data_IF_343458546406
#
_entry.id   IF_343458546406
#
_cell.length_a   1.000
_cell.length_b   1.000
_cell.length_c   1.000
_cell.angle_alpha   90.00
_cell.angle_beta   90.00
_cell.angle_gamma   90.00
#
_symmetry.space_group_name_H-M   'P 1'
#
loop_
_entity.id
_entity.type
_entity.pdbx_description
1 polymer ?
#
# COMPACT_ATOMS: atom_id res chain seq x y z
N UNK A 1 28.05 -11.92 20.27
CA UNK A 1 27.85 -13.03 19.21
C UNK A 1 27.53 -11.76 17.83
N UNK A 2 28.26 -12.21 16.80
CA UNK A 2 28.57 -11.51 15.97
C UNK A 2 26.79 -11.68 15.10
N UNK A 3 26.19 -10.51 15.02
CA UNK A 3 24.50 -10.53 14.17
C UNK A 3 25.19 -10.69 12.73
N UNK A 4 25.39 -11.49 12.03
CA UNK A 4 25.75 -11.20 10.41
C UNK A 4 23.81 -11.71 10.24
N UNK A 5 23.96 -10.72 9.12
CA UNK A 5 22.22 -10.09 8.36
C UNK A 5 22.49 -10.97 7.17
N UNK A 6 21.10 -11.52 7.76
CA UNK A 6 20.82 -12.36 6.23
C UNK A 6 20.49 -11.66 4.95
N UNK A 7 20.48 -11.76 3.71
CA UNK A 7 20.80 -11.46 2.50
C UNK A 7 19.01 -11.68 2.21
N UNK A 8 18.94 -10.95 1.01
CA UNK A 8 17.31 -10.71 0.65
C UNK A 8 16.43 -11.99 -0.03
N UNK A 9 17.33 -13.00 -0.64
CA UNK A 9 17.64 -14.28 -0.87
C UNK A 9 16.97 -15.21 0.13
N UNK A 10 17.72 -15.19 0.74
CA UNK A 10 17.25 -15.97 2.22
C UNK A 10 16.25 -15.81 2.69
N UNK A 11 16.14 -14.27 3.00
CA UNK A 11 14.89 -13.81 3.75
C UNK A 11 13.46 -14.17 2.65
N UNK A 12 13.59 -14.18 1.88
CA UNK A 12 12.31 -14.33 0.50
C UNK A 12 12.21 -16.08 0.58
N UNK A 13 13.56 -16.64 0.75
CA UNK A 13 13.24 -18.22 0.85
C UNK A 13 12.69 -18.91 2.04
N UNK A 14 12.19 -18.40 3.29
CA UNK A 14 11.12 -18.84 4.30
C UNK A 14 10.24 -18.97 3.80
N UNK A 15 9.78 -19.61 4.81
CA UNK A 15 8.16 -20.24 4.74
C UNK A 15 7.25 -19.62 5.60
N UNK A 16 6.98 -17.93 5.39
CA UNK A 16 6.64 -17.12 6.47
C UNK A 16 5.29 -17.31 6.30
N UNK A 17 4.55 -17.03 7.29
CA UNK A 17 3.23 -16.37 7.76
C UNK A 17 2.50 -15.05 7.60
N UNK A 18 1.93 -14.74 7.35
CA UNK A 18 1.73 -13.42 7.38
C UNK A 18 -0.15 -13.07 7.90
N UNK A 19 0.19 -12.88 9.91
CA UNK A 19 -0.88 -12.68 10.15
C UNK A 19 -1.84 -11.84 10.28
N UNK A 20 -1.13 -10.91 10.26
CA UNK A 20 -1.95 -9.32 10.20
C UNK A 20 -1.73 -8.64 9.44
N UNK A 21 -2.45 -8.96 8.28
CA UNK A 21 -2.08 -7.59 7.07
C UNK A 21 -3.31 -6.75 6.68
N UNK A 22 -3.16 -5.69 6.32
CA UNK A 22 -4.65 -4.57 6.18
C UNK A 22 -4.97 -4.69 4.81
N UNK A 23 -5.48 -4.84 3.99
CA UNK A 23 -5.41 -4.83 3.07
C UNK A 23 -5.77 -3.45 1.71
N UNK A 24 -6.36 -2.62 2.94
CA UNK A 24 -6.80 -1.05 2.88
C UNK A 24 -5.19 -0.64 2.70
N UNK A 25 -4.41 -0.97 3.91
CA UNK A 25 -3.09 -0.40 4.24
C UNK A 25 -1.91 -0.76 3.53
N UNK A 26 -2.47 -1.85 1.83
CA UNK A 26 -1.04 -2.65 1.38
C UNK A 26 -1.54 -2.85 -0.09
N UNK A 27 -2.18 -1.45 -0.44
CA UNK A 27 -2.33 -1.03 -2.31
C UNK A 27 -1.15 -0.42 -2.77
N UNK A 28 -0.34 -0.92 -3.64
CA UNK A 28 0.50 -0.35 -4.41
C UNK A 28 0.19 1.19 -4.85
N UNK A 29 0.94 1.98 -4.88
CA UNK A 29 0.66 3.22 -4.77
C UNK A 29 0.34 3.57 -6.50
N UNK A 30 1.23 2.97 -7.00
CA UNK A 30 0.48 3.02 -8.66
C UNK A 30 -0.78 2.74 -8.86
N UNK A 31 -1.25 1.36 -7.97
CA UNK A 31 -2.76 0.93 -8.03
C UNK A 31 -3.80 1.94 -7.48
N UNK A 32 -3.52 2.46 -6.55
CA UNK A 32 -4.48 3.65 -6.10
C UNK A 32 -4.14 4.82 -7.63
N UNK A 33 -3.18 5.35 -7.83
CA UNK A 33 -3.28 5.89 -8.81
C UNK A 33 -4.21 5.55 -10.05
N UNK A 34 -4.12 4.17 -10.33
CA UNK A 34 -4.79 4.02 -11.75
C UNK A 34 -6.33 4.28 -11.44
N UNK A 35 -6.88 3.38 -10.64
CA UNK A 35 -7.90 3.16 -9.80
C UNK A 35 -8.81 4.36 -9.47
N UNK A 36 -8.33 5.54 -9.15
CA UNK A 36 -8.36 7.09 -9.29
C UNK A 36 -8.82 7.77 -10.56
N UNK A 37 -7.89 7.52 -11.41
CA UNK A 37 -8.02 8.08 -12.55
C UNK A 37 -9.59 7.19 -12.96
N UNK A 38 -9.29 5.83 -13.04
CA UNK A 38 -10.32 4.79 -14.19
C UNK A 38 -11.65 5.69 -12.96
N UNK A 39 -11.87 5.80 -11.98
CA UNK A 39 -13.22 6.46 -11.48
C UNK A 39 -13.16 7.81 -11.16
N UNK A 40 -12.22 8.48 -11.70
CA UNK A 40 -12.73 10.06 -11.23
C UNK A 40 -12.78 10.36 -9.82
N UNK A 41 -11.94 9.93 -8.54
CA UNK A 41 -11.80 10.08 -7.24
C UNK A 41 -11.02 11.15 -7.26
N UNK A 42 -11.24 12.36 -6.22
CA UNK A 42 -10.04 13.17 -6.17
C UNK A 42 -9.34 12.22 -4.62
N UNK A 43 -7.89 12.78 -4.83
CA UNK A 43 -6.88 11.57 -3.96
C UNK A 43 -6.67 13.30 -2.86
N UNK A 44 -6.47 14.06 -3.80
CA UNK A 44 -6.36 15.58 -2.95
C UNK A 44 -7.19 16.87 -3.65
N UNK A 45 -7.40 16.85 -2.28
CA UNK A 45 -8.30 18.24 -1.69
C UNK A 45 -8.11 19.07 -2.71
N UNK A 46 -8.81 19.67 -3.98
CA UNK A 46 -9.32 20.90 -4.48
C UNK A 46 -7.81 20.51 -6.39
N UNK A 47 -7.53 19.23 -6.30
CA UNK A 47 -6.98 19.52 -7.59
C UNK A 47 -7.56 17.82 -8.31
N UNK A 48 -7.25 18.50 -9.84
CA UNK A 48 -7.82 16.78 -11.04
C UNK A 48 -6.76 15.98 -10.09
N UNK A 49 -7.41 14.83 -9.90
CA UNK A 49 -6.74 13.08 -10.33
C UNK A 49 -5.23 13.40 -11.45
N UNK A 50 -5.53 13.99 -12.69
CA UNK A 50 -4.90 13.62 -13.75
C UNK A 50 -3.45 14.45 -13.28
N UNK A 51 -3.69 15.74 -12.37
CA UNK A 51 -2.79 15.99 -11.80
C UNK A 51 -1.60 15.47 -10.68
N UNK A 52 -2.29 14.68 -10.11
CA UNK A 52 -1.39 13.95 -9.08
C UNK A 52 -0.27 12.80 -9.66
N UNK A 53 1.19 13.40 -9.42
CA UNK A 53 2.42 12.02 -9.50
C UNK A 53 2.02 11.06 -8.29
N UNK A 54 2.98 10.10 -8.93
CA UNK A 54 3.14 9.24 -8.00
C UNK A 54 4.35 9.45 -6.99
N UNK A 55 5.31 10.11 -6.93
CA UNK A 55 5.94 10.87 -5.23
C UNK A 55 4.75 11.97 -4.77
N UNK A 56 4.02 12.90 -5.34
CA UNK A 56 2.93 13.08 -4.44
C UNK A 56 2.19 12.48 -3.62
N UNK A 57 1.81 11.34 -4.17
CA UNK A 57 0.85 10.35 -3.91
C UNK A 57 1.78 9.37 -2.56
N UNK A 58 2.98 9.11 -3.04
CA UNK A 58 4.27 8.69 -1.73
C UNK A 58 3.81 9.16 -0.79
N UNK A 59 4.60 10.63 -0.68
CA UNK A 59 4.41 11.66 0.44
C UNK A 59 3.01 11.69 1.30
N UNK A 60 2.39 10.98 0.63
CA UNK A 60 1.00 11.30 1.62
C UNK A 60 0.88 9.62 2.49
N UNK A 61 0.93 8.58 1.67
CA UNK A 61 0.83 7.42 2.20
C UNK A 61 1.91 6.79 2.92
N UNK A 62 3.55 6.92 2.93
CA UNK A 62 4.32 6.50 3.51
C UNK A 62 4.44 7.48 4.85
N UNK A 63 4.34 6.86 5.94
CA UNK A 63 4.88 8.06 7.34
C UNK A 63 6.12 7.83 7.89
N UNK A 64 6.29 8.42 8.37
CA UNK A 64 7.89 9.18 8.68
C UNK A 64 7.96 7.99 9.70
N UNK A 65 9.87 7.81 9.77
CA UNK A 65 10.00 6.84 11.22
C UNK A 65 9.99 7.31 12.01
N UNK A 66 9.42 8.60 12.67
CA UNK A 66 9.44 9.63 13.66
C UNK A 66 7.80 9.91 13.85
N UNK A 67 6.97 9.16 13.04
CA UNK A 67 5.26 9.16 13.51
C UNK A 67 5.22 9.38 14.74
N UNK A 68 4.17 10.92 15.32
CA UNK A 68 3.95 10.94 16.76
C UNK A 68 3.09 9.98 17.67
N UNK A 69 2.04 9.84 16.45
CA UNK A 69 0.95 9.12 17.21
C UNK A 69 0.29 8.09 16.25
N UNK A 70 -0.40 7.10 16.42
CA UNK A 70 -1.05 6.42 15.77
C UNK A 70 -2.37 6.96 14.78
N UNK A 71 -3.29 8.43 15.44
CA UNK A 71 -4.14 8.80 14.33
C UNK A 71 -3.13 9.71 13.52
N UNK A 72 -2.18 9.79 13.22
CA UNK A 72 -1.08 10.52 12.63
C UNK A 72 -1.08 9.58 11.78
N UNK A 73 -0.58 8.12 11.76
CA UNK A 73 -0.53 7.20 10.81
C UNK A 73 -1.52 7.06 9.72
N UNK A 74 -2.57 6.94 10.62
CA UNK A 74 -4.13 6.77 10.15
C UNK A 74 -4.52 7.84 8.84
N UNK A 75 -4.08 8.56 8.76
CA UNK A 75 -4.35 10.10 7.90
C UNK A 75 -3.91 9.49 6.24
N UNK A 76 -3.41 8.54 6.03
CA UNK A 76 -3.09 8.13 4.62
C UNK A 76 -4.47 7.08 4.28
N UNK A 77 -5.22 6.64 5.12
CA UNK A 77 -6.12 5.33 4.94
C UNK A 77 -7.32 6.09 4.36
N UNK A 78 -8.02 7.77 4.42
CA UNK A 78 -8.70 8.40 3.73
C UNK A 78 -8.61 8.20 1.97
N UNK A 79 -7.04 8.39 2.27
CA UNK A 79 -6.99 8.16 0.21
C UNK A 79 -7.15 6.39 -0.20
N UNK A 80 -6.41 5.62 0.31
CA UNK A 80 -6.73 3.86 0.09
C UNK A 80 -7.98 3.65 0.30
N UNK A 81 -8.77 3.71 1.20
CA UNK A 81 -10.41 3.86 1.07
C UNK A 81 -10.89 4.48 -0.16
N UNK A 82 -10.43 5.89 -0.76
CA UNK A 82 -11.42 5.99 -1.09
C UNK A 82 -11.56 5.34 -2.73
N UNK A 83 -10.43 4.64 -2.83
CA UNK A 83 -10.12 3.55 -4.14
C UNK A 83 -10.76 2.63 -4.23
N UNK A 84 -11.55 1.81 -2.53
CA UNK A 84 -11.91 0.39 -2.75
C UNK A 84 -13.29 0.36 -2.52
N UNK A 85 -14.09 1.16 -3.34
CA UNK A 85 -15.70 1.66 -3.07
C UNK A 85 -16.43 0.78 -3.96
N UNK A 86 -15.82 -0.39 -4.93
CA UNK A 86 -16.57 -1.21 -5.58
C UNK A 86 -16.26 -2.47 -5.73
N UNK A 87 -16.38 -3.67 -6.62
CA UNK A 87 -16.34 -5.17 -6.34
C UNK A 87 -14.91 -5.12 -7.17
N UNK A 88 -14.57 -4.35 -8.53
CA UNK A 88 -13.13 -4.48 -9.24
C UNK A 88 -12.54 -4.33 -8.64
N UNK A 89 -12.41 -2.76 -8.21
CA UNK A 89 -11.22 -2.42 -7.17
C UNK A 89 -10.70 -3.18 -6.48
N UNK A 90 -11.96 -4.02 -5.53
CA UNK A 90 -11.35 -4.40 -4.45
C UNK A 90 -10.91 -5.75 -5.01
N UNK A 91 -11.46 -6.67 -5.94
CA UNK A 91 -10.87 -7.78 -6.46
C UNK A 91 -9.45 -7.26 -6.83
N UNK A 92 -9.01 -6.24 -7.48
CA UNK A 92 -8.05 -6.18 -8.48
C UNK A 92 -6.55 -5.92 -7.31
N UNK A 93 -7.01 -5.55 -5.99
CA UNK A 93 -6.46 -5.42 -4.72
C UNK A 93 -6.45 -6.27 -4.17
N UNK A 94 -6.97 -7.59 -3.81
CA UNK A 94 -7.00 -8.43 -3.09
C UNK A 94 -5.69 -9.39 -3.70
N UNK A 95 -6.21 -9.34 -5.64
CA UNK A 95 -4.97 -10.51 -6.03
C UNK A 95 -3.51 -9.54 -6.30
N UNK A 96 -3.25 -8.42 -6.49
CA UNK A 96 -2.50 -7.61 -6.38
C UNK A 96 -1.55 -8.13 -4.60
N UNK A 97 -2.18 -8.23 -3.48
CA UNK A 97 -1.49 -8.34 -2.10
C UNK A 97 -1.47 -9.87 -1.98
N UNK A 98 -2.18 -10.69 -2.63
CA UNK A 98 -2.07 -11.91 -2.43
C UNK A 98 -0.22 -12.29 -3.45
N UNK A 99 -0.09 -11.40 -4.83
CA UNK A 99 0.93 -11.82 -5.41
C UNK A 99 1.86 -11.06 -4.84
N UNK A 100 1.84 -10.01 -3.86
CA UNK A 100 3.47 -9.30 -3.06
C UNK A 100 3.56 -10.43 -2.08
N UNK A 101 2.52 -10.75 -1.00
CA UNK A 101 2.95 -11.90 0.08
C UNK A 101 3.38 -12.64 -0.52
N UNK A 102 3.10 -13.71 -1.87
CA UNK A 102 3.55 -14.87 -2.44
C UNK A 102 5.32 -14.31 -3.01
N UNK A 103 5.42 -13.04 -3.54
CA UNK A 103 6.47 -12.69 -3.72
C UNK A 103 7.82 -12.83 -2.77
N UNK A 104 7.20 -12.04 -1.76
CA UNK A 104 7.66 -11.77 -0.67
C UNK A 104 8.47 -13.20 0.36
N UNK A 105 7.26 -14.76 -0.17
CA UNK A 105 7.37 -16.02 0.41
C UNK A 105 7.00 -16.08 1.44
N UNK A 106 5.28 -15.76 1.67
CA UNK A 106 4.96 -16.44 2.32
C UNK A 106 4.01 -17.44 1.67
N UNK A 107 3.33 -18.18 2.78
CA UNK A 107 2.94 -18.92 2.09
C UNK A 107 1.48 -19.96 3.29
#
# INVERSE_FOLDING_TARGET
LSTSTLGNGTLRSLAKAELHCHLDGSIRPSTILALAKANNISLLNDRSTDQVTLDELQNILVVADDCPSLEEYLRGFSVTLAVLQDETAITRVVFEVAQDAVADGCV
#
